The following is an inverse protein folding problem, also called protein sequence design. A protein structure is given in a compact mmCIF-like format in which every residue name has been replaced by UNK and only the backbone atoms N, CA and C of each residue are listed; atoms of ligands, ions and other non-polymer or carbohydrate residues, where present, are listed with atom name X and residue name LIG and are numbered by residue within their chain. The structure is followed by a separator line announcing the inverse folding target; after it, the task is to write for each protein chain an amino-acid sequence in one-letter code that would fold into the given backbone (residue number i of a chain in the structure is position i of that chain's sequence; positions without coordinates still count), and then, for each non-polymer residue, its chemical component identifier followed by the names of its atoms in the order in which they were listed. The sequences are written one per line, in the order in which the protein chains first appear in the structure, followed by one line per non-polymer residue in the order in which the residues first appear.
data_IF_825681367195
#
_entry.id   IF_825681367195
#
_cell.length_a   1.000
_cell.length_b   1.000
_cell.length_c   1.000
_cell.angle_alpha   90.00
_cell.angle_beta   90.00
_cell.angle_gamma   90.00
#
_symmetry.space_group_name_H-M   'P 1'
#
loop_
_entity.id
_entity.type
_entity.pdbx_description
1 polymer ?
#
# COMPACT_ATOMS: atom_id res chain seq x y z
N UNK A 1 26.78 -25.96 10.03
CA UNK A 1 25.18 -25.81 9.90
C UNK A 1 24.73 -24.21 10.49
N UNK A 2 24.70 -23.65 9.65
CA UNK A 2 24.26 -22.19 11.16
C UNK A 2 22.73 -22.21 10.98
N UNK A 3 22.00 -22.40 11.90
CA UNK A 3 20.56 -21.96 11.33
C UNK A 3 20.24 -21.35 10.77
N UNK A 4 19.39 -21.47 9.89
CA UNK A 4 18.48 -20.75 9.08
C UNK A 4 17.72 -19.60 9.81
N UNK A 5 17.89 -18.15 9.09
CA UNK A 5 17.05 -16.87 9.52
C UNK A 5 15.99 -17.59 9.63
N UNK A 6 14.80 -17.00 10.57
CA UNK A 6 13.40 -17.48 10.47
C UNK A 6 12.54 -16.42 9.57
N UNK A 7 13.48 -15.19 8.82
CA UNK A 7 13.02 -14.34 8.09
C UNK A 7 13.13 -14.87 6.23
N UNK A 8 14.43 -16.02 6.17
CA UNK A 8 15.19 -16.44 5.00
C UNK A 8 13.54 -17.12 4.60
N UNK A 9 12.82 -18.17 5.43
CA UNK A 9 11.60 -18.66 4.71
C UNK A 9 10.63 -17.71 4.18
N UNK A 10 10.33 -16.69 4.46
CA UNK A 10 9.28 -15.69 4.31
C UNK A 10 9.44 -15.08 3.00
N UNK A 11 11.03 -15.09 2.87
CA UNK A 11 11.33 -14.23 2.12
C UNK A 11 11.24 -15.72 0.73
N UNK A 12 11.55 -16.57 0.85
CA UNK A 12 11.34 -17.60 -0.04
C UNK A 12 9.81 -18.06 -0.41
N UNK A 13 9.06 -17.94 0.39
CA UNK A 13 7.71 -18.27 0.21
C UNK A 13 6.80 -16.93 -0.27
N UNK A 14 7.61 -15.62 -0.14
CA UNK A 14 7.36 -14.48 -0.67
C UNK A 14 7.52 -14.65 -2.76
N UNK A 15 8.67 -14.61 -2.31
CA UNK A 15 9.08 -14.83 -3.90
C UNK A 15 8.28 -16.00 -5.18
N UNK A 16 7.88 -16.96 -4.20
CA UNK A 16 6.81 -17.96 -4.71
C UNK A 16 5.71 -17.41 -4.87
N UNK A 17 5.24 -16.60 -4.04
CA UNK A 17 3.65 -15.94 -4.12
C UNK A 17 3.50 -14.68 -5.19
N UNK A 18 4.80 -14.21 -5.40
CA UNK A 18 5.04 -12.65 -6.45
C UNK A 18 5.36 -13.66 -7.57
N UNK A 19 5.54 -15.06 -7.76
CA UNK A 19 6.04 -16.24 -9.34
C UNK A 19 4.61 -16.19 -9.73
N UNK A 20 3.65 -16.26 -8.55
CA UNK A 20 2.15 -16.94 -8.87
C UNK A 20 1.49 -15.58 -9.40
N UNK A 21 1.81 -14.12 -8.93
CA UNK A 21 1.23 -13.17 -9.06
C UNK A 21 1.68 -12.12 -9.75
N UNK A 22 2.08 -11.96 -11.41
CA UNK A 22 2.71 -11.01 -11.62
C UNK A 22 1.49 -9.67 -12.59
N UNK A 23 1.08 -9.56 -10.97
CA UNK A 23 0.71 -8.11 -11.28
C UNK A 23 1.31 -6.27 -11.17
N UNK A 24 2.65 -6.73 -11.72
CA UNK A 24 3.42 -5.71 -11.36
C UNK A 24 3.53 -4.10 -12.62
N UNK A 25 2.89 -4.69 -13.60
CA UNK A 25 3.14 -3.02 -13.95
C UNK A 25 1.67 -2.54 -14.91
N UNK A 26 1.00 -2.69 -15.05
CA UNK A 26 -0.47 -2.29 -15.53
C UNK A 26 -1.39 -1.36 -15.06
N UNK A 27 -1.02 -0.38 -14.31
CA UNK A 27 -1.88 0.75 -13.43
C UNK A 27 -1.04 2.05 -13.27
N UNK A 28 0.28 2.39 -13.47
CA UNK A 28 1.10 3.69 -13.13
C UNK A 28 0.51 4.87 -13.67
N UNK A 29 -0.54 5.23 -14.62
CA UNK A 29 -1.02 5.94 -15.37
C UNK A 29 -2.16 5.77 -15.69
N UNK A 30 -3.03 6.14 -15.40
CA UNK A 30 -4.70 6.25 -15.57
C UNK A 30 -4.85 8.11 -15.80
N UNK A 31 -4.91 8.45 -16.81
CA UNK A 31 -6.06 10.01 -17.22
C UNK A 31 -6.85 10.21 -16.23
N UNK A 32 -6.84 10.27 -15.11
CA UNK A 32 -8.24 10.76 -14.60
C UNK A 32 -9.43 11.40 -15.36
N UNK A 33 -10.09 11.23 -15.63
CA UNK A 33 -11.82 11.24 -15.82
C UNK A 33 -11.97 11.52 -14.13
N UNK A 34 -12.82 12.52 -14.66
CA UNK A 34 -13.79 13.48 -13.06
C UNK A 34 -13.57 12.89 -11.97
N UNK A 35 -13.93 11.38 -11.87
CA UNK A 35 -13.47 10.82 -10.94
C UNK A 35 -12.68 9.60 -10.32
N UNK A 36 -11.70 9.38 -11.02
CA UNK A 36 -10.66 8.43 -11.27
C UNK A 36 -9.39 8.52 -10.89
N UNK A 37 -8.97 7.20 -9.52
CA UNK A 37 -7.91 7.55 -9.16
C UNK A 37 -6.43 7.33 -9.98
N UNK A 38 -5.25 8.11 -10.33
CA UNK A 38 -4.44 8.06 -10.99
C UNK A 38 -3.21 7.16 -11.33
N UNK A 39 -3.41 6.58 -9.71
CA UNK A 39 -2.57 5.83 -9.77
C UNK A 39 -2.99 4.62 -8.32
N UNK A 40 -2.37 3.78 -8.21
CA UNK A 40 -2.29 2.91 -6.97
C UNK A 40 -1.13 2.49 -6.22
N UNK A 41 -1.02 2.90 -4.69
CA UNK A 41 0.08 2.52 -4.34
C UNK A 41 0.42 0.64 -4.35
N UNK A 42 1.46 0.58 -4.06
CA UNK A 42 1.71 -0.98 -3.38
C UNK A 42 1.82 -1.11 -2.33
N UNK A 43 1.17 -2.38 -2.18
CA UNK A 43 0.64 -3.11 -0.69
C UNK A 43 0.90 -4.16 -0.56
N UNK A 44 1.82 -4.37 1.06
CA UNK A 44 1.86 -5.64 1.68
C UNK A 44 1.34 -6.12 2.45
N UNK A 45 0.44 -7.48 2.59
CA UNK A 45 -0.62 -8.12 3.83
C UNK A 45 0.23 -8.88 4.22
N UNK A 46 0.55 -8.61 5.86
CA UNK A 46 1.08 -10.09 6.53
C UNK A 46 0.02 -10.43 7.33
N UNK A 47 -0.33 -11.54 7.53
CA UNK A 47 -0.85 -12.39 8.62
C UNK A 47 -0.28 -12.65 9.16
N UNK A 48 -1.04 -12.87 10.91
CA UNK A 48 -0.08 -14.03 11.88
C UNK A 48 -1.97 -14.03 12.66
N UNK A 49 -1.46 -15.14 13.75
CA UNK A 49 -2.78 -15.80 14.67
C UNK A 49 -3.70 -14.71 15.50
N UNK A 50 -3.12 -13.43 15.74
CA UNK A 50 -3.60 -12.60 16.19
C UNK A 50 -3.95 -11.12 15.32
N UNK A 51 -3.55 -10.98 13.84
CA UNK A 51 -3.46 -10.13 13.52
C UNK A 51 -3.62 -9.65 12.10
N UNK A 52 -4.09 -9.00 11.45
CA UNK A 52 -3.58 -8.57 9.76
C UNK A 52 -2.63 -7.00 9.84
N UNK A 53 -1.58 -7.20 9.06
CA UNK A 53 -0.70 -5.71 9.01
C UNK A 53 -0.47 -5.58 7.36
N UNK A 54 -1.19 -4.52 7.22
CA UNK A 54 -1.48 -4.05 6.21
C UNK A 54 -0.26 -2.74 5.89
N UNK A 55 0.86 -2.67 5.02
CA UNK A 55 1.78 -2.44 4.89
C UNK A 55 1.51 -0.96 3.18
N UNK A 56 1.42 -0.07 3.34
CA UNK A 56 1.27 0.99 2.06
C UNK A 56 2.87 1.89 1.42
N UNK A 57 2.98 1.29 0.48
CA UNK A 57 4.37 2.44 0.08
C UNK A 57 3.93 3.67 -0.46
N UNK A 58 3.67 4.59 0.71
CA UNK A 58 3.40 6.00 0.28
C UNK A 58 4.62 6.91 0.12
N UNK A 59 5.70 7.23 -0.49
CA UNK A 59 6.94 7.93 -0.15
C UNK A 59 6.40 9.14 -1.01
N UNK A 60 6.40 10.29 -0.60
CA UNK A 60 6.30 11.69 -0.56
C UNK A 60 4.52 12.26 -0.82
N UNK A 61 3.56 11.24 0.06
CA UNK A 61 2.86 11.93 0.33
C UNK A 61 2.66 12.49 1.38
N UNK A 62 1.93 13.04 2.48
CA UNK A 62 1.66 13.96 3.64
C UNK A 62 0.83 12.99 4.03
N UNK A 63 1.38 12.29 5.42
CA UNK A 63 0.94 11.29 5.99
C UNK A 63 -0.33 12.47 7.32
N UNK A 64 -0.82 13.39 6.99
CA UNK A 64 -1.97 14.05 7.51
C UNK A 64 -2.79 14.23 6.51
N UNK A 65 -2.76 13.87 5.77
CA UNK A 65 -3.43 13.77 4.31
C UNK A 65 -3.93 12.51 4.08
N UNK A 66 -3.52 11.26 4.48
CA UNK A 66 -4.03 10.20 4.11
C UNK A 66 -5.13 10.04 4.92
N UNK A 67 -6.63 9.15 4.29
CA UNK A 67 -7.46 8.71 5.08
C UNK A 67 -7.68 6.93 4.80
N UNK A 68 -7.95 6.53 5.69
CA UNK A 68 -7.52 5.02 5.90
C UNK A 68 -9.44 4.67 6.82
N UNK A 69 -9.84 4.05 5.99
CA UNK A 69 -11.39 3.80 6.24
C UNK A 69 -11.29 1.97 6.23
N UNK A 70 -11.80 1.78 7.54
CA UNK A 70 -11.87 0.32 6.99
C UNK A 70 -13.60 0.02 6.98
N UNK A 71 -13.85 -0.61 6.36
CA UNK A 71 -15.27 -0.96 5.69
C UNK A 71 -15.35 -2.57 6.16
N UNK A 72 -16.72 -3.22 5.72
CA UNK A 72 -16.75 -4.58 5.74
C UNK A 72 -16.41 -5.25 4.32
N UNK A 73 -15.40 -6.27 4.99
CA UNK A 73 -14.39 -6.59 3.73
C UNK A 73 -13.23 -6.13 3.26
N UNK A 74 -13.30 -4.93 2.98
CA UNK A 74 -12.10 -3.79 2.83
C UNK A 74 -11.24 -2.87 3.66
N UNK A 75 -10.09 -2.72 3.60
CA UNK A 75 -9.45 -1.55 4.00
C UNK A 75 -9.36 -0.63 2.56
N UNK A 76 -9.75 0.75 3.26
CA UNK A 76 -9.53 1.84 1.97
C UNK A 76 -8.38 2.76 2.53
N UNK A 77 -7.43 2.98 1.55
CA UNK A 77 -6.60 4.21 2.06
C UNK A 77 -6.34 5.20 0.63
N UNK A 78 -6.92 6.58 0.99
CA UNK A 78 -6.96 7.35 -0.20
C UNK A 78 -5.63 8.53 0.47
N UNK A 79 -4.98 9.38 -1.20
CA UNK A 79 -4.77 10.59 -0.27
C UNK A 79 -4.17 10.70 -1.80
N UNK A 80 -3.68 11.96 -1.76
CA UNK A 80 -2.61 12.83 -3.01
C UNK A 80 -1.31 13.20 -2.67
N UNK A 81 -0.57 11.97 -3.53
CA UNK A 81 0.97 12.87 -3.90
C UNK A 81 0.97 13.88 -5.15
N UNK A 82 1.54 15.16 -4.45
CA UNK A 82 1.79 16.33 -4.75
C UNK A 82 2.85 16.55 -5.35
N UNK A 83 3.57 17.11 -6.25
CA UNK A 83 4.61 17.18 -6.87
C UNK A 83 5.39 17.39 -5.90
N UNK A 84 6.52 17.14 -6.07
CA UNK A 84 8.23 18.31 -5.52
C UNK A 84 7.85 19.86 -5.40
N UNK A 85 8.07 20.76 -4.62
CA UNK A 85 8.39 21.92 -4.84
C UNK A 85 9.42 22.02 -5.50
N UNK A 86 9.40 23.05 -6.80
CA UNK A 86 10.86 23.22 -7.60
C UNK A 86 11.00 22.55 -8.93
N UNK A 87 9.42 21.98 -9.02
CA UNK A 87 9.43 20.55 -9.98
C UNK A 87 8.11 21.26 -10.73
N UNK A 88 7.74 22.43 -10.36
CA UNK A 88 6.45 22.72 -11.12
C UNK A 88 6.51 24.11 -12.23
N UNK A 89 7.70 24.17 -12.71
CA UNK A 89 7.81 24.84 -13.48
C UNK A 89 9.44 23.81 -14.46
N UNK A 90 9.62 23.20 -14.03
CA UNK A 90 10.60 22.22 -14.94
C UNK A 90 9.86 21.74 -15.89
N UNK A 91 10.75 21.33 -17.57
CA UNK A 91 10.38 20.93 -18.53
C UNK A 91 10.24 19.53 -17.70
N UNK A 92 9.66 18.21 -18.42
CA UNK A 92 9.33 16.61 -18.09
C UNK A 92 10.34 16.39 -19.13
N UNK A 93 11.06 15.83 -18.31
CA UNK A 93 12.33 15.26 -19.38
C UNK A 93 11.78 12.91 -19.54
N UNK A 94 11.48 12.91 -17.99
CA UNK A 94 10.96 11.59 -17.79
C UNK A 94 10.35 11.60 -16.62
N UNK A 95 8.95 10.88 -16.81
CA UNK A 95 8.30 10.30 -15.44
C UNK A 95 8.23 8.76 -15.25
N UNK A 96 8.94 8.56 -14.25
CA UNK A 96 8.36 6.96 -13.75
C UNK A 96 7.60 6.67 -12.13
N UNK A 97 7.45 7.90 -11.84
CA UNK A 97 6.78 7.59 -10.39
C UNK A 97 5.30 8.33 -10.63
N UNK A 98 4.52 7.72 -10.42
CA UNK A 98 2.89 8.03 -10.13
C UNK A 98 2.74 9.57 -9.16
N UNK A 99 2.03 10.01 -9.76
CA UNK A 99 1.80 11.85 -9.46
C UNK A 99 -0.07 11.56 -9.28
N UNK A 100 -0.36 12.25 -8.31
CA UNK A 100 -1.80 13.02 -8.54
C UNK A 100 -2.34 11.81 -7.20
N UNK A 101 -3.84 12.12 -7.30
CA UNK A 101 -4.87 11.49 -6.25
C UNK A 101 -4.46 9.96 -6.44
N UNK A 102 -5.03 8.99 -5.04
CA UNK A 102 -5.02 7.82 -5.27
C UNK A 102 -6.07 7.12 -4.23
N UNK A 103 -6.86 5.85 -4.56
CA UNK A 103 -7.73 5.33 -4.05
C UNK A 103 -7.45 3.74 -3.67
N UNK A 104 -6.48 3.43 -2.79
CA UNK A 104 -6.43 1.53 -3.28
C UNK A 104 -7.33 1.59 -1.86
N UNK A 105 -8.46 0.20 -2.77
CA UNK A 105 -9.32 -0.73 -1.81
C UNK A 105 -8.21 -2.22 -1.33
N UNK A 106 -8.32 -2.56 -0.38
CA UNK A 106 -7.51 -3.85 -0.05
C UNK A 106 -8.75 -4.60 0.51
N UNK A 107 -9.04 -5.74 -0.39
CA UNK A 107 -10.03 -7.00 0.28
C UNK A 107 -9.51 -7.54 1.30
N UNK A 108 -10.61 -8.05 2.21
CA UNK A 108 -10.08 -8.36 3.58
C UNK A 108 -10.76 -10.09 3.61
N UNK A 109 -10.04 -10.55 4.32
CA UNK A 109 -10.90 -11.48 4.75
C UNK A 109 -12.17 -12.01 5.21
N UNK A 110 -13.14 -13.02 5.24
CA UNK A 110 -14.32 -13.00 5.75
C UNK A 110 -14.23 -13.49 7.19
N UNK A 111 -13.70 -12.73 7.94
CA UNK A 111 -13.83 -12.96 9.54
C UNK A 111 -13.50 -11.98 10.07
N UNK A 112 -13.85 -11.57 11.86
CA UNK A 112 -14.10 -10.41 12.28
C UNK A 112 -12.46 -9.53 12.07
N UNK A 113 -12.61 -8.42 12.13
CA UNK A 113 -11.39 -7.71 11.92
C UNK A 113 -11.54 -6.43 12.44
N UNK A 114 -10.93 -5.91 13.63
CA UNK A 114 -10.92 -4.56 14.36
C UNK A 114 -9.84 -3.93 13.93
N UNK A 115 -9.74 -2.20 13.88
CA UNK A 115 -8.79 -1.26 13.62
C UNK A 115 -8.18 -1.53 14.88
N UNK A 116 -6.51 -1.57 15.06
CA UNK A 116 -6.30 -1.71 16.83
C UNK A 116 -5.09 -0.24 15.75
N UNK A 117 -4.93 0.30 14.91
CA UNK A 117 -3.65 1.27 14.95
C UNK A 117 -3.45 1.42 13.43
N UNK A 118 -2.75 2.98 13.44
CA UNK A 118 -1.89 2.94 12.27
C UNK A 118 -0.62 3.45 12.55
N UNK A 119 0.60 3.31 11.56
CA UNK A 119 2.28 3.62 11.97
C UNK A 119 2.45 4.20 10.58
N UNK A 120 3.33 5.55 11.01
CA UNK A 120 3.69 5.85 9.86
C UNK A 120 5.19 6.09 10.06
N UNK A 121 6.15 4.92 8.89
CA UNK A 121 7.40 5.21 9.12
C UNK A 121 8.20 5.27 7.37
N UNK A 122 8.42 6.53 7.28
CA UNK A 122 9.84 7.31 5.99
C UNK A 122 8.83 6.67 4.64
N UNK A 123 7.46 7.16 4.99
CA UNK A 123 6.63 6.95 3.83
C UNK A 123 5.92 5.81 3.83
N UNK A 124 6.19 4.75 4.24
CA UNK A 124 5.47 3.61 4.62
C UNK A 124 4.05 3.83 5.66
N UNK A 125 2.65 3.33 5.35
CA UNK A 125 1.66 3.38 6.24
C UNK A 125 1.43 1.68 6.20
N UNK A 126 1.71 1.70 7.64
CA UNK A 126 1.09 0.07 8.54
C UNK A 126 -0.33 0.36 8.79
N UNK A 127 -1.02 -0.25 8.81
CA UNK A 127 -2.28 -0.77 9.26
C UNK A 127 -2.60 -1.95 10.03
N UNK A 128 -2.68 -1.71 11.16
CA UNK A 128 -3.01 -3.48 12.19
C UNK A 128 -4.43 -3.44 12.42
N UNK A 129 -4.51 -4.52 11.80
CA UNK A 129 -6.26 -4.95 12.11
C UNK A 129 -6.21 -6.46 13.03
N UNK A 130 -6.32 -6.31 14.33
CA UNK A 130 -6.75 -7.46 15.07
C UNK A 130 -8.08 -8.36 14.84
N UNK A 131 -7.68 -9.46 14.93
CA UNK A 131 -8.58 -10.41 14.40
C UNK A 131 -9.48 -10.43 15.72
N UNK A 132 -10.82 -9.93 16.01
CA UNK A 132 -11.78 -9.85 16.66
C UNK A 132 -12.30 -11.81 16.89
N UNK A 133 -12.88 -11.88 17.97
CA UNK A 133 -13.27 -12.97 18.40
C UNK A 133 -14.86 -13.35 18.38
#
# INVERSE_FOLDING_TARGET
MSARDPNDWMWERAAELLDRTAWVQRRFFQVAGERGSAWEPPVDVYESDAELLVLFALPGVDAELVDVRHEPGALLVSARRSLSAGCENAEVRRLEIPQGRFHRRVPLPNYPLLLAGTEWNNGLLLVRLRKGT
#
